data_IF_343111395420
#
_entry.id   IF_343111395420
#
_cell.length_a   1.000
_cell.length_b   1.000
_cell.length_c   1.000
_cell.angle_alpha   90.00
_cell.angle_beta   90.00
_cell.angle_gamma   90.00
#
_symmetry.space_group_name_H-M   'P 1'
#
loop_
_entity.id
_entity.type
_entity.pdbx_description
1 polymer ?
#
# COMPACT_ATOMS: atom_id res chain seq x y z
N UNK A 1 -12.98 14.71 -16.68
CA UNK A 1 -12.34 13.62 -17.82
C UNK A 1 -12.37 12.35 -17.17
N UNK A 2 -12.45 11.61 -17.94
CA UNK A 2 -12.75 10.23 -17.77
C UNK A 2 -11.76 9.46 -19.04
N UNK A 3 -10.76 8.61 -19.27
CA UNK A 3 -10.65 7.71 -17.72
C UNK A 3 -9.97 8.37 -16.47
N UNK A 4 -10.22 8.36 -15.60
CA UNK A 4 -9.94 8.59 -14.04
C UNK A 4 -9.67 7.56 -13.41
N UNK A 5 -8.63 7.68 -12.05
CA UNK A 5 -8.28 6.91 -10.95
C UNK A 5 -8.50 7.73 -9.83
N UNK A 6 -8.88 7.17 -8.81
CA UNK A 6 -9.37 7.96 -7.13
C UNK A 6 -8.36 7.17 -6.78
N UNK A 7 -7.50 7.38 -6.00
CA UNK A 7 -6.71 6.93 -5.22
C UNK A 7 -6.72 7.29 -3.42
N UNK A 8 -7.11 6.02 -2.82
CA UNK A 8 -7.92 6.61 -1.15
C UNK A 8 -6.43 5.44 -0.32
N UNK A 9 -5.48 6.20 0.24
CA UNK A 9 -4.60 5.73 1.16
C UNK A 9 -5.27 6.07 2.69
N UNK A 10 -4.86 4.51 3.41
CA UNK A 10 -5.24 4.76 4.61
C UNK A 10 -7.08 4.47 4.38
N UNK A 11 -7.69 3.85 3.95
CA UNK A 11 -9.04 3.84 3.51
C UNK A 11 -9.87 3.08 4.80
N UNK A 12 -8.97 2.60 5.69
CA UNK A 12 -9.53 2.15 7.18
C UNK A 12 -9.75 3.27 8.02
N UNK A 13 -8.69 4.51 7.63
CA UNK A 13 -9.64 5.28 8.47
C UNK A 13 -11.07 5.76 8.44
N UNK A 14 -10.81 5.96 7.07
CA UNK A 14 -12.42 6.32 6.87
C UNK A 14 -13.29 5.29 6.64
N UNK A 15 -12.59 4.22 6.41
CA UNK A 15 -14.20 3.06 6.14
C UNK A 15 -13.85 1.72 7.16
N UNK A 16 -13.47 2.01 8.47
CA UNK A 16 -13.32 1.32 9.73
C UNK A 16 -14.42 0.63 10.04
N UNK A 17 -14.40 -0.60 10.55
CA UNK A 17 -15.78 -0.99 11.05
C UNK A 17 -16.43 0.12 12.14
N UNK A 18 -17.29 -0.21 12.67
CA UNK A 18 -18.08 0.25 13.35
C UNK A 18 -18.02 0.90 14.60
N UNK A 19 -17.18 1.78 15.42
CA UNK A 19 -17.25 1.69 16.69
C UNK A 19 -18.61 2.96 17.54
N UNK A 20 -18.85 2.47 18.71
CA UNK A 20 -19.66 3.36 19.34
C UNK A 20 -19.21 4.55 19.40
N UNK A 21 -18.67 5.34 19.38
CA UNK A 21 -18.17 6.44 19.79
C UNK A 21 -17.96 7.15 18.31
N UNK A 22 -18.00 6.25 16.89
CA UNK A 22 -18.03 7.13 15.79
C UNK A 22 -18.53 8.25 15.67
N UNK A 23 -18.15 9.33 15.46
CA UNK A 23 -18.59 10.90 15.07
C UNK A 23 -19.61 11.00 14.01
N UNK A 24 -20.79 11.12 14.37
CA UNK A 24 -22.16 11.69 13.05
C UNK A 24 -21.63 11.60 11.78
N UNK A 25 -20.42 12.54 12.02
CA UNK A 25 -19.84 13.68 11.18
C UNK A 25 -19.25 12.34 9.73
N UNK A 26 -18.18 11.41 10.12
CA UNK A 26 -17.71 10.59 10.00
C UNK A 26 -18.35 9.05 9.55
N UNK A 27 -19.67 9.08 10.01
CA UNK A 27 -20.70 8.15 9.56
C UNK A 27 -21.38 8.70 8.14
N UNK A 28 -21.45 9.61 8.14
CA UNK A 28 -22.10 10.84 6.93
C UNK A 28 -21.43 10.47 5.72
N UNK A 29 -20.00 10.64 5.86
CA UNK A 29 -18.63 10.86 5.05
C UNK A 29 -18.66 9.01 4.22
N UNK A 30 -18.65 7.87 5.87
CA UNK A 30 -18.32 6.65 4.95
C UNK A 30 -19.86 6.45 4.15
N UNK A 31 -21.23 6.41 4.52
CA UNK A 31 -22.54 6.68 3.99
C UNK A 31 -22.09 6.82 2.30
N UNK A 32 -21.50 8.35 2.25
CA UNK A 32 -21.43 9.19 1.14
C UNK A 32 -20.94 8.22 0.33
N UNK A 33 -19.32 8.09 0.42
CA UNK A 33 -18.40 7.15 -0.10
C UNK A 33 -19.08 5.70 -0.75
N UNK A 34 -19.82 5.34 -0.05
CA UNK A 34 -20.46 4.11 -0.33
C UNK A 34 -21.75 4.18 -1.09
N UNK A 35 -22.20 5.04 -1.45
CA UNK A 35 -23.43 5.41 -2.25
C UNK A 35 -22.64 5.83 -4.00
N UNK A 36 -21.54 6.56 -3.71
CA UNK A 36 -20.95 7.26 -4.76
C UNK A 36 -19.72 6.04 -5.27
N UNK A 37 -19.50 5.22 -4.60
CA UNK A 37 -18.42 3.92 -4.76
C UNK A 37 -19.97 3.10 -5.99
N UNK A 38 -21.06 2.82 -5.30
CA UNK A 38 -22.25 2.08 -6.23
C UNK A 38 -22.50 2.27 -7.32
N UNK A 39 -22.12 3.74 -7.66
CA UNK A 39 -22.23 4.96 -9.08
C UNK A 39 -21.33 4.54 -10.09
N UNK A 40 -20.28 4.38 -9.42
CA UNK A 40 -19.19 3.89 -10.28
C UNK A 40 -18.99 2.53 -10.88
N UNK A 41 -19.74 1.92 -10.27
CA UNK A 41 -19.71 -0.18 -10.99
C UNK A 41 -20.85 0.04 -12.11
N UNK A 42 -21.79 0.51 -11.83
CA UNK A 42 -23.20 0.29 -12.36
C UNK A 42 -23.18 0.97 -13.94
N UNK A 43 -22.59 2.16 -14.20
CA UNK A 43 -22.35 2.72 -15.61
C UNK A 43 -20.61 2.74 -15.41
N UNK A 44 -20.36 1.81 -16.60
CA UNK A 44 -18.87 1.53 -16.58
C UNK A 44 -17.99 2.78 -17.15
N UNK A 45 -18.16 4.02 -16.63
CA UNK A 45 -17.81 4.92 -17.04
C UNK A 45 -15.99 5.76 -16.96
N UNK A 46 -15.32 4.86 -16.90
CA UNK A 46 -13.81 4.60 -16.71
C UNK A 46 -13.28 5.39 -15.66
N UNK A 47 -14.19 5.30 -14.49
CA UNK A 47 -13.52 5.33 -13.10
C UNK A 47 -13.06 4.26 -12.29
N UNK A 48 -11.92 4.30 -12.05
CA UNK A 48 -11.56 3.44 -11.00
C UNK A 48 -10.75 3.75 -9.55
N UNK A 49 -11.72 3.20 -8.90
CA UNK A 49 -11.25 3.48 -7.19
C UNK A 49 -10.66 2.34 -6.65
N UNK A 50 -9.13 2.78 -5.92
CA UNK A 50 -7.93 2.13 -5.70
C UNK A 50 -7.95 2.62 -4.14
N UNK A 51 -8.22 1.84 -3.31
CA UNK A 51 -8.01 2.06 -1.61
C UNK A 51 -6.83 0.98 -1.56
N UNK A 52 -5.41 1.61 -0.32
CA UNK A 52 -4.70 1.40 0.33
C UNK A 52 -4.88 0.92 1.56
N UNK A 53 -4.52 -0.19 2.18
CA UNK A 53 -4.82 -0.16 3.79
C UNK A 53 -3.87 -1.05 4.08
N UNK A 54 -3.05 -1.04 5.29
CA UNK A 54 -2.18 -1.51 5.92
C UNK A 54 -3.35 -2.64 7.00
N UNK A 55 -4.82 -2.35 7.65
CA UNK A 55 -5.31 -2.96 8.53
C UNK A 55 -6.53 -3.86 7.74
N UNK A 56 -6.83 -4.27 6.49
CA UNK A 56 -7.45 -4.74 5.94
C UNK A 56 -8.66 -5.81 6.70
N UNK A 57 -8.45 -5.85 7.80
CA UNK A 57 -9.42 -6.62 8.36
C UNK A 57 -10.40 -5.31 9.38
N UNK A 58 -10.05 -4.39 9.24
CA UNK A 58 -10.57 -3.36 10.21
C UNK A 58 -12.05 -2.77 9.07
N UNK A 59 -11.39 -2.84 8.02
CA UNK A 59 -12.76 -2.56 6.80
C UNK A 59 -13.62 -3.09 6.93
N UNK A 60 -15.23 -2.11 7.04
CA UNK A 60 -16.13 -2.12 7.06
C UNK A 60 -16.63 -3.28 6.16
N UNK A 61 -17.50 -4.47 6.51
CA UNK A 61 -18.12 -5.53 5.33
C UNK A 61 -18.74 -4.84 4.48
N UNK A 62 -19.56 -3.53 4.39
CA UNK A 62 -20.57 -3.13 3.35
C UNK A 62 -19.58 -2.50 2.15
N UNK A 63 -18.20 -2.06 2.73
CA UNK A 63 -16.82 -1.42 1.81
C UNK A 63 -16.50 -2.45 1.34
N UNK A 64 -15.56 -3.37 1.74
CA UNK A 64 -15.46 -4.45 1.84
C UNK A 64 -16.12 -5.27 0.42
N UNK A 65 -17.01 -5.25 0.03
CA UNK A 65 -17.86 -6.03 -0.85
C UNK A 65 -18.31 -5.74 -2.25
N UNK A 66 -18.04 -4.49 -1.71
CA UNK A 66 -17.97 -2.84 -2.59
C UNK A 66 -16.48 -3.16 -3.75
N UNK A 67 -15.64 -3.30 -2.57
CA UNK A 67 -13.91 -3.58 -3.45
C UNK A 67 -13.85 -4.76 -3.77
N UNK A 68 -14.07 -5.31 -5.17
CA UNK A 68 -14.33 -6.62 -5.84
C UNK A 68 -13.04 -7.13 -5.98
N UNK A 69 -11.78 -6.38 -6.42
CA UNK A 69 -10.66 -6.85 -6.19
C UNK A 69 -9.95 -6.86 -5.26
N UNK A 70 -9.41 -7.84 -4.67
CA UNK A 70 -7.91 -7.43 -3.61
C UNK A 70 -6.70 -8.32 -4.00
N UNK A 71 -5.70 -6.93 -4.15
CA UNK A 71 -4.78 -7.99 -4.13
C UNK A 71 -3.32 -7.78 -2.85
N UNK A 72 -3.29 -8.44 -2.49
CA UNK A 72 -1.93 -8.29 -1.21
C UNK A 72 -0.60 -8.24 -1.86
N UNK A 73 -0.05 -7.05 -0.89
CA UNK A 73 1.30 -7.01 -1.54
C UNK A 73 2.38 -7.46 -0.36
N UNK A 74 2.82 -8.39 -0.80
CA UNK A 74 3.56 -8.96 0.41
C UNK A 74 5.04 -8.24 0.61
N UNK A 75 5.88 -8.65 1.74
CA UNK A 75 7.29 -8.25 1.93
C UNK A 75 7.88 -8.88 0.70
N UNK A 76 9.25 -7.86 -0.03
CA UNK A 76 10.24 -8.35 -1.07
C UNK A 76 10.89 -9.70 -0.49
N UNK A 77 10.71 -10.72 -1.24
CA UNK A 77 11.67 -11.81 -1.06
C UNK A 77 13.23 -11.47 -1.34
N UNK A 78 13.76 -12.52 -1.14
CA UNK A 78 14.82 -12.06 -1.17
C UNK A 78 16.16 -11.24 -2.48
N UNK A 79 15.32 -11.73 -3.55
CA UNK A 79 15.84 -11.32 -5.01
C UNK A 79 15.24 -9.95 -5.06
N UNK A 80 13.92 -9.66 -4.52
CA UNK A 80 13.86 -7.93 -4.68
C UNK A 80 14.40 -7.25 -3.42
N UNK A 81 14.89 -8.20 -2.78
CA UNK A 81 15.45 -7.23 -1.42
C UNK A 81 17.14 -6.76 -2.10
N UNK A 82 17.38 -7.70 -3.08
CA UNK A 82 19.09 -7.40 -3.24
C UNK A 82 19.21 -6.09 -4.44
N UNK A 83 17.09 -6.81 -5.32
CA UNK A 83 17.53 -5.44 -6.23
C UNK A 83 17.28 -3.85 -5.76
N UNK A 84 16.40 -3.88 -4.72
CA UNK A 84 15.75 -2.39 -3.39
C UNK A 84 17.57 -1.83 -3.37
N UNK A 85 17.85 -2.83 -2.77
CA UNK A 85 19.57 -1.96 -2.31
C UNK A 85 20.33 -1.74 -3.27
N UNK A 86 20.75 -1.77 -4.56
CA UNK A 86 20.94 -1.46 -5.74
C UNK A 86 20.27 -0.60 -6.18
N UNK A 87 19.77 -0.26 -5.75
CA UNK A 87 18.17 0.89 -6.24
C UNK A 87 19.28 1.57 -5.73
N UNK A 88 19.01 1.87 -4.17
CA UNK A 88 18.74 2.82 -3.09
C UNK A 88 20.46 3.23 -3.44
N UNK A 89 21.65 2.52 -3.48
CA UNK A 89 22.98 2.83 -3.68
C UNK A 89 22.86 3.24 -5.06
N UNK A 90 22.53 2.61 -5.94
CA UNK A 90 22.41 3.34 -7.35
C UNK A 90 24.18 3.97 -7.51
N UNK A 91 24.43 5.13 -7.69
CA UNK A 91 25.61 5.59 -8.10
C UNK A 91 26.75 5.84 -7.37
N UNK A 92 26.41 5.67 -6.13
CA UNK A 92 27.40 5.59 -4.93
C UNK A 92 28.52 4.52 -4.84
N UNK A 93 30.02 5.19 -4.93
CA UNK A 93 31.15 4.62 -5.07
C UNK A 93 31.06 3.28 -4.13
N UNK A 94 31.50 1.85 -4.47
CA UNK A 94 31.22 0.97 -3.82
C UNK A 94 32.23 -0.20 -3.88
N UNK A 95 32.61 -1.29 -3.05
CA UNK A 95 33.62 -1.80 -3.44
C UNK A 95 33.07 -3.58 -3.23
N UNK A 96 31.55 -3.40 -3.22
CA UNK A 96 30.56 -4.63 -3.32
C UNK A 96 30.37 -5.63 -4.06
N UNK A 97 31.03 -6.70 -4.09
CA UNK A 97 30.51 -7.70 -5.11
C UNK A 97 29.18 -8.32 -5.08
N UNK A 98 28.85 -9.50 -5.99
CA UNK A 98 27.57 -10.03 -5.96
C UNK A 98 27.49 -11.11 -5.04
N UNK A 99 28.25 -11.72 -4.37
CA UNK A 99 28.48 -12.67 -3.13
C UNK A 99 28.16 -11.33 -2.22
N UNK A 100 28.67 -10.56 -2.05
CA UNK A 100 27.85 -9.78 -0.93
C UNK A 100 26.86 -8.98 -0.99
N UNK A 101 25.80 -8.61 -2.12
CA UNK A 101 24.62 -8.38 -2.35
C UNK A 101 23.32 -9.76 -2.05
N UNK A 102 24.27 -10.81 -2.17
CA UNK A 102 23.41 -12.12 -1.91
C UNK A 102 23.43 -12.03 -0.36
N UNK A 103 24.67 -12.08 0.49
CA UNK A 103 24.64 -12.08 1.48
C UNK A 103 23.67 -10.81 2.31
N UNK A 104 23.68 -9.43 1.49
CA UNK A 104 22.98 -8.30 2.00
C UNK A 104 21.28 -9.30 1.81
N UNK A 105 20.97 -9.52 0.79
CA UNK A 105 19.72 -10.36 0.57
C UNK A 105 19.29 -10.63 1.92
N UNK A 106 20.47 -11.91 2.27
CA UNK A 106 19.82 -12.79 3.38
C UNK A 106 19.61 -12.18 4.58
N UNK A 107 20.82 -11.17 4.60
CA UNK A 107 20.90 -10.59 6.10
C UNK A 107 19.94 -9.25 6.21
N UNK A 108 18.82 -8.62 5.11
CA UNK A 108 17.38 -8.10 5.36
C UNK A 108 16.33 -9.12 5.43
N UNK A 109 16.37 -10.49 5.71
CA UNK A 109 14.61 -11.25 5.72
C UNK A 109 14.01 -10.34 6.52
N UNK A 110 12.61 -10.15 6.29
CA UNK A 110 11.39 -9.64 7.15
C UNK A 110 12.19 -7.99 6.56
N UNK A 111 12.58 -7.42 6.02
CA UNK A 111 12.70 -5.93 6.19
C UNK A 111 11.75 -5.74 4.36
N UNK A 112 11.30 -4.77 5.21
CA UNK A 112 10.04 -3.83 4.10
C UNK A 112 11.12 -2.87 3.06
N UNK A 113 10.59 -2.63 2.08
CA UNK A 113 11.11 -1.59 1.19
C UNK A 113 11.97 -0.31 1.73
N UNK A 114 10.61 0.39 2.67
CA UNK A 114 11.14 1.84 3.51
C UNK A 114 12.46 1.19 4.48
N UNK A 115 12.28 -0.02 5.14
CA UNK A 115 13.24 -0.33 5.66
C UNK A 115 14.62 -0.56 5.42
N UNK A 116 14.72 -1.25 4.15
CA UNK A 116 15.77 -1.09 2.85
C UNK A 116 16.44 0.45 2.80
N UNK A 117 15.52 1.17 2.15
CA UNK A 117 15.80 2.44 2.23
C UNK A 117 16.11 3.07 2.97
N UNK A 118 16.01 3.28 4.39
CA UNK A 118 16.25 3.53 5.77
C UNK A 118 18.54 3.11 6.03
N UNK A 119 18.24 1.85 5.86
CA UNK A 119 19.28 1.30 6.19
C UNK A 119 20.27 2.27 5.13
N UNK A 120 20.26 1.75 3.53
CA UNK A 120 20.85 2.06 2.68
C UNK A 120 21.73 3.75 2.83
N UNK A 121 20.50 4.53 3.68
CA UNK A 121 20.52 6.11 3.70
C UNK A 121 21.49 6.23 4.75
N UNK A 122 21.26 5.12 6.05
CA UNK A 122 22.52 5.60 7.23
C UNK A 122 23.76 4.96 6.95
N UNK A 123 24.09 3.93 5.69
CA UNK A 123 25.24 3.46 5.42
C UNK A 123 26.25 4.47 4.00
N UNK A 124 25.20 5.03 3.79
CA UNK A 124 25.72 6.16 3.01
C UNK A 124 25.60 7.66 3.55
N UNK A 125 25.89 8.07 4.48
CA UNK A 125 25.57 9.01 5.33
C UNK A 125 27.24 9.07 6.52
#
# INVERSE_FOLDING_TARGET
MKPSVIFIDEIDSICGARKEDEHESMRRVKTQLMIEMQGVGSDNNGVLVLGATNLPWEIDQAVRRRLEKRIYISLPDEHSRVGILKHHIGKTPHTLTESDWEELGRLTNDFSGSDISTLCKDAIM
#
